data_IF_538351409972
#
_entry.id   IF_538351409972
#
_cell.length_a   1.000
_cell.length_b   1.000
_cell.length_c   1.000
_cell.angle_alpha   90.00
_cell.angle_beta   90.00
_cell.angle_gamma   90.00
#
_symmetry.space_group_name_H-M   'P 1'
#
loop_
_entity.id
_entity.type
_entity.pdbx_description
1 polymer ?
#
# COMPACT_ATOMS: atom_id res chain seq x y z
N UNK A 1 -23.50 -10.06 -5.52
CA UNK A 1 -21.85 -9.84 -5.73
C UNK A 1 -20.75 -10.38 -6.28
N UNK A 2 -20.31 -10.48 -7.59
CA UNK A 2 -19.20 -10.88 -8.03
C UNK A 2 -18.28 -10.95 -7.10
N UNK A 3 -17.39 -12.04 -6.84
CA UNK A 3 -16.50 -12.31 -5.97
C UNK A 3 -15.41 -11.70 -6.13
N UNK A 4 -15.06 -10.62 -5.75
CA UNK A 4 -14.01 -10.18 -5.87
C UNK A 4 -12.84 -10.84 -5.77
N UNK A 5 -11.79 -11.35 -6.55
CA UNK A 5 -10.65 -11.95 -6.84
C UNK A 5 -10.08 -11.46 -5.36
N UNK A 6 -9.47 -11.76 -4.41
CA UNK A 6 -9.03 -10.68 -3.02
C UNK A 6 -7.46 -10.58 -3.68
N UNK A 7 -6.74 -9.67 -3.69
CA UNK A 7 -5.42 -9.11 -4.28
C UNK A 7 -4.63 -9.62 -3.04
N UNK A 8 -3.48 -10.25 -3.21
CA UNK A 8 -2.60 -9.97 -2.46
C UNK A 8 -1.47 -9.41 -2.52
N UNK A 9 -1.65 -8.39 -0.85
CA UNK A 9 -0.40 -7.66 -0.99
C UNK A 9 1.32 -7.99 -1.21
N UNK A 10 2.01 -7.28 -1.70
CA UNK A 10 3.33 -7.81 -1.60
C UNK A 10 4.14 -7.10 -0.70
N UNK A 11 5.13 -7.63 0.73
CA UNK A 11 6.34 -6.61 1.10
C UNK A 11 7.17 -6.23 -0.38
N UNK A 12 7.28 -4.99 -0.02
CA UNK A 12 8.58 -4.63 -1.59
C UNK A 12 9.45 -4.25 -0.74
N UNK A 13 9.51 -3.83 0.55
CA UNK A 13 10.33 -3.89 1.34
C UNK A 13 10.92 -3.79 2.64
N UNK A 14 11.56 -5.27 3.23
CA UNK A 14 11.65 -6.02 4.42
C UNK A 14 12.10 -5.04 5.63
N UNK A 15 11.66 -5.11 6.71
CA UNK A 15 12.44 -4.46 8.02
C UNK A 15 13.98 -4.74 7.78
N UNK A 16 14.69 -5.27 6.85
CA UNK A 16 15.95 -5.68 7.00
C UNK A 16 16.54 -4.73 5.68
N UNK A 17 15.58 -4.33 5.27
CA UNK A 17 16.03 -3.37 3.93
C UNK A 17 16.05 -3.59 2.35
N UNK A 18 15.63 -5.04 3.12
CA UNK A 18 15.83 -5.98 1.58
C UNK A 18 14.62 -5.70 0.54
N UNK A 19 15.00 -5.17 -1.08
CA UNK A 19 14.13 -5.14 -1.80
C UNK A 19 13.67 -6.30 -2.44
N UNK A 20 12.07 -6.50 -2.75
CA UNK A 20 11.41 -7.38 -2.67
C UNK A 20 11.38 -7.90 -4.37
N UNK A 21 12.40 -8.81 -5.11
CA UNK A 21 13.05 -9.35 -6.03
C UNK A 21 11.12 -10.25 -7.23
N UNK A 22 10.24 -10.23 -6.48
CA UNK A 22 9.01 -10.54 -6.99
C UNK A 22 8.28 -9.63 -7.30
N UNK A 23 8.70 -8.01 -7.57
CA UNK A 23 7.98 -6.83 -7.81
C UNK A 23 7.73 -7.13 -9.47
N UNK A 24 8.27 -7.02 -10.28
CA UNK A 24 7.77 -7.29 -11.76
C UNK A 24 7.06 -8.02 -11.88
N UNK A 25 7.15 -9.90 -11.45
CA UNK A 25 5.76 -10.60 -11.85
C UNK A 25 4.80 -10.47 -11.14
N UNK A 26 4.92 -9.77 -9.91
CA UNK A 26 3.35 -9.68 -9.02
C UNK A 26 2.44 -7.87 -9.85
N UNK A 27 3.07 -7.39 -10.43
CA UNK A 27 2.75 -6.14 -11.26
C UNK A 27 2.35 -6.51 -12.85
N UNK A 28 3.25 -7.49 -13.09
CA UNK A 28 2.37 -8.26 -14.37
C UNK A 28 1.05 -9.21 -14.45
N UNK A 29 0.88 -9.40 -13.72
CA UNK A 29 0.02 -10.19 -13.04
C UNK A 29 -1.85 -9.82 -12.81
N UNK A 30 -1.57 -8.07 -12.61
CA UNK A 30 -2.47 -7.41 -12.38
C UNK A 30 -2.71 -6.00 -13.43
N UNK A 31 -1.42 -5.88 -13.92
CA UNK A 31 -1.92 -4.49 -14.85
C UNK A 31 -2.47 -4.92 -16.02
N UNK A 32 -3.22 -4.17 -16.73
CA UNK A 32 -3.85 -4.33 -17.51
C UNK A 32 -3.21 -3.57 -19.02
N UNK A 33 -2.98 -3.80 -20.24
CA UNK A 33 -1.79 -3.96 -20.89
C UNK A 33 -3.08 -3.19 -21.85
N UNK A 34 -3.99 -3.18 -22.08
CA UNK A 34 -4.68 -2.93 -22.96
C UNK A 34 -4.54 -1.52 -23.65
N UNK A 35 -4.24 -0.36 -23.22
CA UNK A 35 -3.97 1.27 -23.40
C UNK A 35 -2.75 1.24 -23.49
N UNK A 36 -1.70 0.77 -23.24
CA UNK A 36 -0.10 1.47 -23.26
C UNK A 36 0.87 0.84 -23.28
N UNK A 37 2.45 1.29 -23.76
CA UNK A 37 2.94 1.18 -23.50
C UNK A 37 4.14 1.00 -22.36
N UNK A 38 2.93 0.16 -20.99
CA UNK A 38 3.64 -0.04 -19.51
C UNK A 38 3.97 1.39 -18.94
N UNK A 39 3.22 2.86 -19.47
CA UNK A 39 3.55 4.12 -18.40
C UNK A 39 2.32 3.98 -17.71
N UNK A 40 0.73 3.25 -18.31
CA UNK A 40 -0.26 3.73 -17.82
C UNK A 40 -0.67 2.98 -16.37
N UNK A 41 0.04 3.91 -15.51
CA UNK A 41 -0.16 3.14 -13.94
C UNK A 41 0.33 4.36 -13.42
N UNK A 42 -0.20 4.31 -12.01
CA UNK A 42 -0.38 5.24 -10.82
C UNK A 42 0.06 4.51 -9.63
N UNK A 43 0.77 5.06 -9.05
CA UNK A 43 1.59 4.71 -7.57
C UNK A 43 1.06 5.87 -6.69
N UNK A 44 0.18 5.07 -5.54
CA UNK A 44 -0.18 6.14 -4.00
C UNK A 44 0.28 5.46 -3.29
N UNK A 45 1.00 6.78 -2.21
CA UNK A 45 1.59 6.11 -0.83
C UNK A 45 0.76 6.67 0.01
N UNK A 46 0.44 6.46 1.56
CA UNK A 46 0.52 7.00 2.46
C UNK A 46 1.21 6.76 3.66
N UNK A 47 1.86 7.93 4.37
CA UNK A 47 3.02 8.06 5.25
C UNK A 47 2.39 8.89 6.42
N UNK A 48 2.82 8.47 7.62
CA UNK A 48 2.47 8.99 9.02
C UNK A 48 2.98 7.97 9.80
N UNK A 49 2.61 8.66 11.53
CA UNK A 49 2.56 7.88 12.51
C UNK A 49 2.07 7.09 12.74
N UNK A 50 2.33 6.35 13.56
CA UNK A 50 2.40 4.49 13.78
C UNK A 50 0.81 4.72 14.20
N UNK A 51 -0.21 3.63 14.15
CA UNK A 51 -1.65 3.68 15.05
C UNK A 51 -2.46 4.82 14.14
N UNK A 52 -1.96 5.53 13.17
CA UNK A 52 -3.32 6.33 12.24
C UNK A 52 -4.32 6.13 11.91
N UNK A 53 -4.43 4.64 11.38
CA UNK A 53 -5.28 4.16 10.74
C UNK A 53 -5.20 4.17 8.75
N UNK A 54 -3.41 4.31 8.55
CA UNK A 54 -2.80 3.92 7.02
C UNK A 54 -3.85 2.83 6.52
N UNK A 55 -3.52 1.61 7.36
CA UNK A 55 -3.86 0.94 6.28
C UNK A 55 -5.39 0.40 6.68
N UNK A 56 -5.90 0.92 7.43
CA UNK A 56 -7.27 0.82 7.08
C UNK A 56 -8.21 2.37 6.41
N UNK A 57 -7.27 2.87 5.88
CA UNK A 57 -7.74 3.83 5.13
C UNK A 57 -7.66 3.87 3.60
N UNK A 58 -6.51 2.83 3.55
CA UNK A 58 -6.28 1.92 1.82
C UNK A 58 -7.62 0.83 2.04
N UNK A 59 -7.53 -0.12 2.53
CA UNK A 59 -8.42 -1.13 2.72
C UNK A 59 -9.71 -0.42 2.24
N UNK A 60 -10.20 0.50 2.88
CA UNK A 60 -11.98 0.36 2.77
C UNK A 60 -11.80 1.68 1.59
N UNK A 61 -10.67 2.81 0.95
CA UNK A 61 -10.18 3.64 -0.38
C UNK A 61 -10.74 2.55 -1.47
N UNK A 62 -9.84 1.57 -1.43
CA UNK A 62 -8.89 0.82 -2.58
C UNK A 62 -9.03 -0.43 -2.40
N UNK A 63 -9.77 -1.30 -1.18
CA UNK A 63 -10.27 -2.47 -1.22
C UNK A 63 -9.19 -3.47 -0.99
N UNK A 64 -8.03 -3.32 -0.31
CA UNK A 64 -6.93 -3.77 -0.02
C UNK A 64 -6.88 -4.80 0.53
N UNK A 65 -5.93 -5.26 1.44
CA UNK A 65 -6.01 -6.00 2.42
C UNK A 65 -4.72 -6.25 3.34
N UNK A 66 -4.44 -5.18 3.24
CA UNK A 66 -3.15 -4.80 4.55
C UNK A 66 -3.61 -5.16 5.99
N UNK A 67 -2.45 -5.24 6.38
CA UNK A 67 -3.21 -5.82 7.90
C UNK A 67 -3.44 -4.61 8.47
N UNK A 68 -4.13 -4.94 9.41
CA UNK A 68 -4.46 -3.54 10.13
C UNK A 68 -4.51 -3.91 11.95
N UNK A 69 -4.03 -3.63 12.99
CA UNK A 69 -3.47 -3.32 14.14
C UNK A 69 -4.84 -3.76 14.55
N UNK A 70 -5.10 -5.05 15.90
CA UNK A 70 -5.45 -5.43 16.62
C UNK A 70 -6.34 -4.47 17.63
N UNK A 71 -6.81 -4.35 17.84
CA UNK A 71 -7.41 -2.91 19.01
C UNK A 71 -7.27 -3.85 20.80
N UNK A 72 -6.96 -5.15 20.38
CA UNK A 72 -6.74 -5.93 21.79
C UNK A 72 -5.29 -6.16 21.93
N UNK A 73 -4.67 -5.36 21.03
CA UNK A 73 -2.55 -5.13 20.96
C UNK A 73 -2.54 -4.11 20.38
N UNK A 74 -2.03 -3.00 20.90
CA UNK A 74 -1.18 -1.98 20.65
C UNK A 74 0.03 -2.08 20.00
N UNK A 75 0.03 -2.63 19.26
CA UNK A 75 1.73 -3.25 18.89
C UNK A 75 1.98 -2.84 17.38
N UNK A 76 3.19 -2.76 16.59
CA UNK A 76 3.60 -2.06 15.35
C UNK A 76 2.92 -3.14 14.62
N UNK A 77 1.86 -2.66 13.53
CA UNK A 77 0.93 -3.57 12.30
C UNK A 77 1.73 -3.82 11.27
N UNK A 78 2.39 -2.37 10.58
CA UNK A 78 3.04 -2.69 9.12
C UNK A 78 4.51 -2.79 9.47
N UNK A 79 4.90 -3.42 8.83
CA UNK A 79 6.41 -4.07 9.05
C UNK A 79 7.10 -3.93 7.64
N UNK A 80 7.95 -2.47 7.40
CA UNK A 80 8.67 -2.39 6.01
C UNK A 80 7.51 -1.79 5.05
N UNK A 81 8.01 -1.95 3.92
CA UNK A 81 6.72 -1.32 2.72
C UNK A 81 5.90 -2.16 2.17
N UNK A 82 4.34 -1.86 2.45
CA UNK A 82 3.56 -2.91 1.59
C UNK A 82 2.64 -2.41 0.34
N UNK A 83 3.05 -3.03 -1.16
CA UNK A 83 2.69 -2.62 -2.33
C UNK A 83 1.18 -3.71 -2.48
N UNK A 84 -0.01 -3.18 -2.74
CA UNK A 84 -0.92 -3.90 -3.39
C UNK A 84 -1.74 -3.51 -4.88
N UNK A 85 -2.18 -3.91 -5.53
CA UNK A 85 -3.09 -3.76 -6.60
C UNK A 85 -4.37 -2.92 -6.27
N UNK A 86 -5.07 -1.75 -6.32
CA UNK A 86 -6.20 -0.87 -6.22
C UNK A 86 -7.32 -2.11 -6.67
N UNK A 87 -7.66 -3.01 -6.89
CA UNK A 87 -9.24 -3.59 -7.35
C UNK A 87 -10.35 -3.33 -7.29
N UNK A 88 -10.62 -1.95 -6.28
CA UNK A 88 -11.78 -0.95 -5.75
C UNK A 88 -11.43 0.03 -5.54
N UNK A 89 -12.24 1.14 -6.16
CA UNK A 89 -12.26 2.13 -5.57
C UNK A 89 -13.55 2.87 -5.38
N UNK A 90 -13.45 3.31 -3.83
CA UNK A 90 -14.66 3.87 -3.05
C UNK A 90 -15.11 5.04 -3.40
N UNK A 91 -16.15 5.73 -4.04
CA UNK A 91 -16.55 7.01 -4.00
C UNK A 91 -17.18 7.58 -3.71
N UNK A 92 -17.73 9.35 -3.49
CA UNK A 92 -19.52 9.44 -3.10
C UNK A 92 -20.45 9.51 -3.84
N UNK A 93 -19.67 8.62 -5.42
CA UNK A 93 -20.51 8.67 -6.16
C UNK A 93 -21.86 7.67 -6.45
N UNK A 94 -21.16 6.37 -5.49
CA UNK A 94 -21.70 4.92 -5.51
C UNK A 94 -21.55 4.65 -3.99
N UNK A 95 -23.14 3.90 -3.55
CA UNK A 95 -22.63 3.68 -2.27
C UNK A 95 -21.94 1.87 -2.17
N UNK A 96 -21.99 1.23 -3.00
CA UNK A 96 -20.75 0.32 -3.30
C UNK A 96 -19.29 0.56 -3.51
N UNK A 97 -18.32 0.08 -3.62
CA UNK A 97 -17.10 0.43 -4.45
C UNK A 97 -17.27 -0.63 -5.42
N UNK A 98 -16.91 0.15 -6.38
CA UNK A 98 -16.55 0.22 -8.01
C UNK A 98 -15.50 -0.75 -8.70
N UNK A 99 -15.43 -1.61 -9.40
CA UNK A 99 -14.22 -2.28 -10.44
C UNK A 99 -13.35 -0.87 -10.14
N UNK A 100 -12.27 -1.03 -10.14
CA UNK A 100 -11.25 0.30 -10.76
C UNK A 100 -10.63 -0.55 -12.06
N UNK A 101 -10.88 0.19 -13.16
CA UNK A 101 -10.36 0.02 -14.19
C UNK A 101 -8.86 0.57 -14.82
N UNK A 102 -8.19 1.29 -14.01
CA UNK A 102 -6.97 2.06 -13.90
C UNK A 102 -5.92 0.89 -13.30
N UNK A 103 -4.53 0.88 -13.58
CA UNK A 103 -3.58 0.36 -13.12
C UNK A 103 -2.69 1.32 -11.84
N UNK A 104 -3.98 1.18 -10.36
CA UNK A 104 -3.41 1.55 -9.56
C UNK A 104 -2.84 0.80 -8.65
N UNK A 105 -1.66 1.39 -7.62
CA UNK A 105 -0.69 0.64 -6.84
C UNK A 105 -0.51 0.98 -5.66
N UNK A 106 -0.76 1.08 -4.47
CA UNK A 106 -0.94 1.45 -3.37
C UNK A 106 0.11 0.58 -2.95
N UNK A 107 0.85 1.70 -1.70
CA UNK A 107 1.72 1.66 -1.08
C UNK A 107 1.33 2.25 0.94
N UNK A 108 1.39 1.17 1.11
CA UNK A 108 1.41 1.12 2.62
C UNK A 108 2.66 1.02 3.49
N UNK A 109 2.62 2.59 3.88
CA UNK A 109 4.36 2.29 4.79
C UNK A 109 4.16 2.34 6.01
N UNK A 110 4.99 1.73 6.56
CA UNK A 110 5.33 1.82 8.31
C UNK A 110 5.43 2.88 8.77
N UNK A 111 4.62 2.99 9.65
CA UNK A 111 4.41 4.26 10.69
C UNK A 111 5.70 4.84 11.47
N UNK A 112 5.44 6.07 11.52
CA UNK A 112 6.99 6.63 12.35
C UNK A 112 6.15 6.98 13.81
N UNK A 113 7.41 7.39 14.32
CA UNK A 113 7.38 7.75 16.01
C UNK A 113 7.00 6.06 17.00
N UNK A 114 7.14 5.23 16.05
CA UNK A 114 6.85 4.48 17.25
C UNK A 114 7.48 3.70 18.28
N UNK A 115 7.25 3.70 19.50
CA UNK A 115 8.05 3.06 20.64
C UNK A 115 8.70 2.48 20.58
N UNK A 116 8.26 1.04 19.63
CA UNK A 116 9.34 0.10 19.59
C UNK A 116 10.79 0.17 18.27
N UNK A 117 10.84 1.38 17.67
CA UNK A 117 12.02 2.02 17.06
C UNK A 117 12.73 3.56 17.31
N UNK A 118 12.73 3.93 18.76
CA UNK A 118 12.80 4.86 19.41
C UNK A 118 13.89 5.14 18.76
N UNK A 119 15.32 4.18 18.09
CA UNK A 119 16.49 4.56 18.06
C UNK A 119 17.08 4.49 16.49
N UNK A 120 16.08 3.85 16.17
CA UNK A 120 16.40 3.34 14.46
C UNK A 120 14.98 4.07 13.52
N UNK A 121 15.70 5.72 13.64
CA UNK A 121 14.92 6.61 12.47
C UNK A 121 15.97 6.29 11.38
N UNK A 122 16.63 5.72 10.94
CA UNK A 122 16.71 4.84 9.44
C UNK A 122 16.28 4.73 8.62
N UNK A 123 15.62 3.68 8.88
CA UNK A 123 14.53 3.16 8.26
C UNK A 123 13.56 4.03 8.09
N UNK A 124 12.77 4.84 9.28
CA UNK A 124 12.12 6.00 8.80
C UNK A 124 12.36 7.09 7.77
N UNK A 125 13.05 7.61 8.14
CA UNK A 125 13.89 8.20 6.86
C UNK A 125 13.54 7.57 5.45
N UNK A 126 14.50 6.46 5.39
CA UNK A 126 14.50 5.52 4.00
C UNK A 126 13.00 5.62 3.64
N UNK A 127 12.08 5.05 4.14
CA UNK A 127 10.93 4.84 3.63
C UNK A 127 9.96 6.22 3.32
N UNK A 128 10.07 6.92 4.05
CA UNK A 128 9.66 8.29 3.68
C UNK A 128 10.06 8.83 2.91
N UNK A 129 11.48 8.52 1.90
CA UNK A 129 11.93 9.68 1.35
C UNK A 129 11.93 8.53 -0.29
N UNK A 130 11.60 7.25 0.06
CA UNK A 130 11.29 6.03 -0.87
C UNK A 130 9.94 6.31 -1.56
N UNK A 131 9.00 6.63 -0.50
CA UNK A 131 7.66 6.87 -0.95
C UNK A 131 7.20 7.98 -1.33
N UNK A 132 7.92 9.15 -1.06
CA UNK A 132 8.07 10.33 -1.54
C UNK A 132 8.70 10.64 -3.41
N UNK A 133 9.55 9.72 -3.52
CA UNK A 133 10.33 9.61 -4.63
C UNK A 133 9.32 8.55 -5.60
N UNK A 134 9.01 7.85 -5.32
CA UNK A 134 8.17 6.73 -6.48
C UNK A 134 6.71 6.89 -6.35
N UNK A 135 6.04 7.79 -5.79
CA UNK A 135 4.61 8.21 -5.87
C UNK A 135 4.34 9.60 -5.94
N UNK A 136 3.15 9.37 -7.34
CA UNK A 136 2.36 10.59 -7.89
C UNK A 136 2.02 11.36 -6.73
N UNK A 137 1.04 10.20 -5.94
CA UNK A 137 0.22 10.83 -4.73
C UNK A 137 0.77 10.19 -3.73
N UNK A 138 0.99 11.17 -2.32
CA UNK A 138 1.23 11.35 -0.54
C UNK A 138 0.26 12.01 -0.09
N UNK A 139 0.03 10.89 0.79
CA UNK A 139 -0.72 11.51 1.80
C UNK A 139 -0.29 11.65 3.30
#
# INVERSE_FOLDING_TARGET
MPESSIVPSLQLINEDKEFNQHLLPYMAKFYDSSDDKGLNYHIVSVFGSQSTGKSTLLNKLFGTKFDVMDETKRQQTTKGIWLSHANLIASAEFEEPHQNKHNIYVLDVEGVDGREKAEDKDFERKSALFALATSEFLK
#
